data_IF_366670921487
#
_entry.id   IF_366670921487
#
_cell.length_a   1.000
_cell.length_b   1.000
_cell.length_c   1.000
_cell.angle_alpha   90.00
_cell.angle_beta   90.00
_cell.angle_gamma   90.00
#
_symmetry.space_group_name_H-M   'P 1'
#
loop_
_entity.id
_entity.type
_entity.pdbx_description
1 polymer ?
#
# COMPACT_ATOMS: atom_id res chain seq x y z
N UNK A 1 -14.32 5.67 48.70
CA UNK A 1 -13.00 6.10 48.24
C UNK A 1 -11.99 5.41 47.20
N UNK A 2 -12.12 4.49 46.84
CA UNK A 2 -11.66 3.93 46.06
C UNK A 2 -12.01 3.51 44.34
N UNK A 3 -13.65 3.58 44.43
CA UNK A 3 -14.38 3.27 42.95
C UNK A 3 -14.48 4.89 42.75
N UNK A 4 -14.28 5.77 43.15
CA UNK A 4 -14.48 6.74 42.45
C UNK A 4 -13.10 7.35 42.07
N UNK A 5 -11.99 7.08 42.24
CA UNK A 5 -10.81 7.08 41.83
C UNK A 5 -10.49 6.13 40.59
N UNK A 6 -11.16 4.79 40.57
CA UNK A 6 -11.28 4.49 39.46
C UNK A 6 -12.03 4.53 38.38
N UNK A 7 -12.91 5.30 38.93
CA UNK A 7 -14.08 5.85 37.39
C UNK A 7 -13.66 7.10 36.85
N UNK A 8 -12.82 7.82 37.93
CA UNK A 8 -12.08 8.90 37.17
C UNK A 8 -11.24 9.07 36.62
N UNK A 9 -10.34 7.67 36.39
CA UNK A 9 -9.25 6.88 36.12
C UNK A 9 -9.55 6.38 34.47
N UNK A 10 -10.44 5.92 34.60
CA UNK A 10 -11.06 5.59 33.25
C UNK A 10 -12.20 6.69 32.66
N UNK A 11 -12.56 7.74 33.03
CA UNK A 11 -12.98 8.87 32.63
C UNK A 11 -11.84 9.48 31.56
N UNK A 12 -10.87 9.78 32.60
CA UNK A 12 -9.43 10.58 31.74
C UNK A 12 -9.28 9.84 30.79
N UNK A 13 -8.52 8.42 30.75
CA UNK A 13 -8.02 7.34 29.74
C UNK A 13 -9.22 7.10 28.72
N UNK A 14 -10.27 7.71 28.77
CA UNK A 14 -11.43 7.68 27.51
C UNK A 14 -11.35 8.60 26.66
N UNK A 15 -11.16 9.98 27.47
CA UNK A 15 -11.07 11.25 27.30
C UNK A 15 -9.25 11.45 26.18
N UNK A 16 -8.47 10.77 26.76
CA UNK A 16 -6.84 11.14 26.00
C UNK A 16 -7.49 9.90 24.78
N UNK A 17 -8.05 9.14 24.96
CA UNK A 17 -8.13 8.16 23.70
C UNK A 17 -9.15 8.65 22.53
N UNK A 18 -10.20 9.71 22.72
CA UNK A 18 -10.82 9.92 22.29
C UNK A 18 -10.30 11.69 21.31
N UNK A 19 -9.31 12.05 22.51
CA UNK A 19 -8.43 12.93 21.64
C UNK A 19 -7.36 12.24 20.35
N UNK A 20 -6.58 11.77 20.98
CA UNK A 20 -5.93 11.14 19.95
C UNK A 20 -6.52 10.46 18.63
N UNK A 21 -7.57 9.87 18.75
CA UNK A 21 -8.73 9.76 17.49
C UNK A 21 -9.07 10.79 17.03
N UNK A 22 -9.34 11.58 17.47
CA UNK A 22 -9.36 12.79 16.69
C UNK A 22 -8.69 13.47 15.88
N UNK A 23 -7.49 13.91 16.08
CA UNK A 23 -6.30 14.28 15.49
C UNK A 23 -5.83 13.50 14.47
N UNK A 24 -6.13 11.96 14.37
CA UNK A 24 -5.51 11.38 13.16
C UNK A 24 -6.43 11.30 11.87
N UNK A 25 -7.84 12.26 12.14
CA UNK A 25 -8.36 12.93 10.86
C UNK A 25 -7.92 13.90 9.98
N UNK A 26 -6.90 14.85 10.58
CA UNK A 26 -6.81 16.26 9.79
C UNK A 26 -5.70 16.16 8.88
N UNK A 27 -4.88 14.93 8.98
CA UNK A 27 -2.99 14.77 8.78
C UNK A 27 -3.14 14.32 7.34
N UNK A 28 -4.00 13.93 6.52
CA UNK A 28 -4.11 13.26 5.54
C UNK A 28 -4.59 14.47 4.08
N UNK A 29 -5.24 15.54 4.90
CA UNK A 29 -5.98 16.60 3.84
C UNK A 29 -4.42 17.55 3.27
N UNK A 30 -3.79 17.92 4.62
CA UNK A 30 -2.92 18.69 4.18
C UNK A 30 -1.84 18.56 2.74
N UNK A 31 -1.23 17.08 2.60
CA UNK A 31 -0.58 16.59 1.69
C UNK A 31 -0.78 16.45 0.32
N UNK A 32 -2.14 16.89 -0.09
CA UNK A 32 -2.62 17.44 -1.67
C UNK A 32 -2.82 18.84 -1.57
N UNK A 33 -2.93 19.67 -0.74
CA UNK A 33 -3.13 21.43 -0.49
C UNK A 33 -1.78 21.84 -1.55
N UNK A 34 -0.48 21.51 -1.28
CA UNK A 34 0.98 21.99 -1.08
C UNK A 34 1.38 22.08 -2.52
N UNK A 35 0.97 21.43 -3.41
CA UNK A 35 0.79 21.10 -5.07
C UNK A 35 0.88 22.48 -5.93
N UNK A 36 1.24 23.72 -5.10
CA UNK A 36 0.97 24.93 -6.06
C UNK A 36 2.34 25.24 -6.83
N UNK A 37 2.37 24.53 -8.40
CA UNK A 37 3.47 25.18 -8.95
C UNK A 37 4.03 26.31 -9.29
N UNK A 38 4.76 27.33 -8.53
CA UNK A 38 5.10 28.76 -9.62
C UNK A 38 5.64 28.80 -10.70
N UNK A 39 4.84 30.31 -10.96
CA UNK A 39 5.23 30.32 -13.08
C UNK A 39 6.35 30.15 -13.27
N UNK A 40 6.50 29.38 -14.60
CA UNK A 40 8.27 29.57 -15.49
C UNK A 40 7.19 29.41 -16.88
N UNK A 41 7.45 30.73 -17.43
CA UNK A 41 7.28 30.75 -18.93
C UNK A 41 8.32 30.16 -19.78
N UNK A 42 7.90 29.11 -20.71
CA UNK A 42 8.40 29.09 -22.15
C UNK A 42 9.47 27.40 -21.80
N UNK A 43 9.05 26.56 -22.95
CA UNK A 43 8.92 25.70 -24.17
C UNK A 43 8.12 25.08 -24.75
N UNK A 44 7.88 25.45 -26.37
CA UNK A 44 7.53 23.62 -27.38
C UNK A 44 6.60 22.97 -26.31
N UNK A 45 5.34 23.87 -27.51
CA UNK A 45 3.96 22.83 -27.37
C UNK A 45 4.17 21.22 -28.16
N UNK A 46 4.69 20.30 -27.27
CA UNK A 46 4.36 18.75 -27.87
C UNK A 46 3.12 18.28 -26.64
N UNK A 47 2.22 18.42 -27.29
CA UNK A 47 0.75 17.30 -26.55
C UNK A 47 1.29 17.44 -25.41
N UNK A 48 0.71 17.79 -24.13
CA UNK A 48 0.58 16.75 -22.80
C UNK A 48 0.14 15.27 -23.53
N UNK A 49 0.96 14.57 -23.02
CA UNK A 49 1.16 13.13 -23.46
C UNK A 49 -0.49 12.70 -22.43
N UNK A 50 -1.58 12.78 -23.06
CA UNK A 50 -2.84 12.12 -22.46
C UNK A 50 -2.91 10.63 -22.27
N UNK A 51 -2.92 10.64 -20.87
CA UNK A 51 -2.47 9.72 -19.88
C UNK A 51 -3.52 8.91 -20.41
N UNK A 52 -2.89 7.42 -21.69
CA UNK A 52 -3.58 6.25 -22.61
C UNK A 52 -4.63 5.88 -21.11
N UNK A 53 -6.01 6.41 -21.98
CA UNK A 53 -7.62 5.31 -20.88
C UNK A 53 -6.48 4.63 -20.39
N UNK A 54 -6.80 4.25 -19.06
CA UNK A 54 -6.34 3.35 -18.28
C UNK A 54 -6.75 1.79 -18.83
N UNK A 55 -6.40 0.66 -19.30
CA UNK A 55 -7.11 -0.14 -19.47
C UNK A 55 -7.32 -0.63 -18.10
N UNK A 56 -8.59 -0.76 -18.05
CA UNK A 56 -9.40 -1.61 -16.60
C UNK A 56 -8.32 -2.91 -16.41
N UNK A 57 -7.96 -2.33 -14.82
CA UNK A 57 -6.21 -3.40 -14.87
C UNK A 57 -7.44 -4.73 -14.29
N UNK A 58 -7.02 -5.41 -14.29
CA UNK A 58 -7.09 -6.89 -14.89
C UNK A 58 -8.33 -7.38 -13.21
N UNK A 59 -8.28 -8.83 -13.47
CA UNK A 59 -9.25 -8.90 -12.20
C UNK A 59 -7.98 -9.09 -10.94
N UNK A 60 -8.43 -8.61 -9.94
CA UNK A 60 -7.95 -8.47 -8.65
C UNK A 60 -6.64 -7.82 -8.40
N UNK A 61 -6.65 -6.60 -9.80
CA UNK A 61 -5.78 -5.48 -9.98
C UNK A 61 -6.55 -4.54 -9.29
N UNK A 62 -5.84 -3.55 -8.99
CA UNK A 62 -5.80 -1.79 -8.71
C UNK A 62 -5.27 -1.14 -8.94
N UNK A 63 -5.33 0.03 -9.33
CA UNK A 63 -4.38 1.09 -10.39
C UNK A 63 -4.14 1.82 -8.97
N UNK A 64 -2.11 1.52 -9.12
CA UNK A 64 -1.78 2.63 -8.08
C UNK A 64 -0.79 3.73 -8.67
N UNK A 65 -0.64 5.06 -8.05
CA UNK A 65 0.30 5.50 -8.34
C UNK A 65 1.37 5.87 -7.83
N UNK A 66 2.53 6.33 -8.21
CA UNK A 66 3.54 7.01 -7.65
C UNK A 66 3.70 6.08 -6.46
N UNK A 67 4.04 4.41 -6.72
CA UNK A 67 4.17 3.47 -5.76
C UNK A 67 5.98 3.26 -5.55
N UNK A 68 6.10 2.34 -4.95
CA UNK A 68 7.91 1.47 -4.51
C UNK A 68 7.60 0.59 -5.63
N UNK A 69 7.91 0.32 -6.68
CA UNK A 69 8.60 -1.02 -7.70
C UNK A 69 8.61 -2.38 -6.80
N UNK A 70 9.24 -2.47 -5.54
CA UNK A 70 10.13 -3.59 -4.59
C UNK A 70 9.03 -4.09 -3.70
N UNK A 71 8.01 -2.74 -3.34
CA UNK A 71 6.90 -3.26 -2.11
C UNK A 71 5.53 -2.81 -2.38
N UNK A 72 4.92 -2.65 -3.80
CA UNK A 72 3.87 -2.17 -4.26
C UNK A 72 2.96 -2.94 -4.22
N UNK A 73 3.13 -4.45 -3.92
CA UNK A 73 2.15 -5.72 -4.04
C UNK A 73 2.98 -6.75 -3.08
N UNK A 74 2.07 -7.80 -2.98
CA UNK A 74 2.44 -9.42 -2.74
C UNK A 74 2.97 -9.99 -4.08
N UNK A 75 3.82 -11.32 -3.89
CA UNK A 75 4.19 -11.81 -4.53
C UNK A 75 3.88 -13.11 -4.43
N UNK A 76 3.91 -14.24 -5.08
CA UNK A 76 3.95 -15.85 -4.60
C UNK A 76 5.30 -15.84 -3.56
N UNK A 77 6.45 -15.65 -4.39
CA UNK A 77 7.77 -15.93 -3.68
C UNK A 77 7.92 -15.62 -2.00
N UNK A 78 7.31 -13.83 -1.65
CA UNK A 78 7.35 -13.54 -0.29
C UNK A 78 6.58 -14.68 0.46
N UNK A 79 5.89 -15.86 0.30
CA UNK A 79 5.11 -16.83 0.93
C UNK A 79 6.64 -17.44 2.04
N UNK A 80 7.61 -17.45 0.82
CA UNK A 80 8.52 -18.19 1.28
C UNK A 80 9.72 -17.54 1.81
N UNK A 81 10.14 -16.32 1.14
CA UNK A 81 11.49 -15.67 1.05
C UNK A 81 10.90 -14.69 2.08
N UNK A 82 9.66 -14.05 2.48
CA UNK A 82 9.28 -12.96 3.32
C UNK A 82 9.07 -12.13 2.45
N UNK A 83 8.28 -10.87 3.01
CA UNK A 83 8.59 -10.02 2.31
C UNK A 83 9.63 -9.15 2.66
N UNK A 84 10.16 -7.84 1.27
CA UNK A 84 11.64 -7.55 1.41
C UNK A 84 11.57 -6.49 2.46
N UNK A 85 12.79 -6.48 3.00
CA UNK A 85 13.16 -5.93 4.23
C UNK A 85 13.01 -4.29 4.31
N UNK A 86 13.61 -3.88 2.74
CA UNK A 86 13.61 -2.37 2.31
C UNK A 86 13.01 -2.44 0.87
N UNK A 87 12.48 -0.99 0.75
CA UNK A 87 11.13 -0.67 -0.53
C UNK A 87 12.47 0.67 -1.63
N UNK A 88 12.08 0.31 -2.36
CA UNK A 88 12.65 1.29 -3.72
C UNK A 88 11.70 2.32 -3.17
N UNK A 89 12.70 3.53 -3.32
CA UNK A 89 12.20 5.05 -3.79
C UNK A 89 11.27 5.02 -4.88
N UNK A 90 11.54 4.38 -6.09
CA UNK A 90 10.75 4.94 -7.36
C UNK A 90 9.29 4.84 -7.43
N UNK A 91 9.17 5.84 -8.57
CA UNK A 91 7.62 6.64 -8.51
C UNK A 91 7.26 5.49 -9.42
N UNK A 92 6.51 4.23 -9.65
CA UNK A 92 6.01 3.61 -10.70
C UNK A 92 4.51 3.69 -10.37
N UNK A 93 3.90 3.81 -11.70
CA UNK A 93 2.48 4.24 -11.62
C UNK A 93 1.74 2.66 -12.57
N UNK A 94 1.12 1.58 -12.31
CA UNK A 94 0.61 0.90 -13.16
C UNK A 94 -0.69 0.38 -12.41
N UNK A 95 -1.49 -1.44 -12.81
CA UNK A 95 -1.86 -2.20 -12.10
C UNK A 95 -1.26 -2.92 -11.01
N UNK A 96 -1.46 -3.17 -10.09
CA UNK A 96 -0.77 -4.08 -8.74
C UNK A 96 -1.56 -4.98 -8.23
N UNK A 97 -1.32 -5.72 -7.89
CA UNK A 97 -2.34 -6.79 -6.98
C UNK A 97 -3.40 -5.88 -5.78
N UNK A 98 -4.26 -5.93 -5.45
CA UNK A 98 -5.10 -5.96 -4.66
C UNK A 98 -4.45 -6.16 -3.35
N UNK A 99 -4.98 -5.96 -2.51
CA UNK A 99 -4.88 -6.17 -0.69
C UNK A 99 -5.41 -7.58 -0.44
N UNK A 100 -4.20 -8.82 -0.53
CA UNK A 100 -4.87 -10.14 -0.06
C UNK A 100 -4.24 -11.35 -1.38
N UNK A 101 -4.15 -10.28 -2.33
CA UNK A 101 -3.87 -10.95 -3.56
C UNK A 101 -2.23 -11.29 -3.94
N UNK A 102 -1.64 -12.16 -4.35
CA UNK A 102 -0.29 -12.54 -4.44
C UNK A 102 0.18 -12.50 -6.14
N UNK A 103 1.27 -11.78 -6.93
CA UNK A 103 1.40 -11.93 -8.07
C UNK A 103 1.69 -13.40 -8.57
N UNK A 104 1.69 -13.90 -9.37
CA UNK A 104 2.09 -15.19 -9.00
C UNK A 104 3.15 -15.12 -10.86
N UNK A 105 4.08 -16.37 -11.31
CA UNK A 105 5.02 -16.15 -12.63
C UNK A 105 3.87 -15.91 -13.67
N UNK A 106 2.87 -16.49 -13.81
CA UNK A 106 1.82 -15.95 -15.02
C UNK A 106 1.61 -14.72 -14.52
N UNK A 107 1.53 -13.83 -14.29
CA UNK A 107 1.72 -12.25 -13.80
C UNK A 107 0.35 -12.34 -13.72
N UNK A 108 -1.03 -12.96 -12.76
CA UNK A 108 -1.93 -12.83 -12.49
C UNK A 108 -1.81 -12.97 -10.87
N UNK A 109 -2.34 -11.70 -10.97
CA UNK A 109 -3.34 -11.86 -9.38
C UNK A 109 -4.00 -13.10 -8.54
N UNK A 110 -3.68 -13.82 -7.75
CA UNK A 110 -4.44 -14.99 -7.35
C UNK A 110 -4.32 -14.81 -5.73
N UNK A 111 -5.53 -15.77 -5.09
CA UNK A 111 -5.08 -15.79 -4.12
C UNK A 111 -4.04 -16.91 -3.09
N UNK A 112 -3.44 -16.49 -1.65
CA UNK A 112 -1.83 -17.21 -1.27
C UNK A 112 -1.88 -18.87 -1.54
N UNK A 113 -3.20 -19.34 -1.23
CA UNK A 113 -3.18 -20.63 -1.57
C UNK A 113 -2.98 -21.41 -3.09
N UNK A 114 -3.10 -20.36 -3.79
CA UNK A 114 -3.00 -20.91 -5.27
C UNK A 114 -1.65 -20.66 -5.85
N UNK A 115 -0.16 -19.70 -4.71
CA UNK A 115 0.84 -19.92 -4.88
C UNK A 115 1.40 -21.59 -4.53
N UNK A 116 0.65 -22.39 -3.84
CA UNK A 116 1.07 -23.52 -3.58
C UNK A 116 2.32 -24.14 -4.20
N UNK A 117 2.22 -24.08 -5.67
CA UNK A 117 2.91 -25.25 -7.03
C UNK A 117 4.01 -24.39 -6.93
N UNK A 118 3.74 -23.00 -6.94
CA UNK A 118 5.46 -22.12 -6.79
C UNK A 118 6.24 -22.15 -5.92
N UNK A 119 6.03 -22.87 -4.68
CA UNK A 119 6.82 -22.57 -3.49
C UNK A 119 6.91 -23.92 -3.06
N UNK A 120 5.92 -25.49 -3.70
CA UNK A 120 6.29 -26.77 -3.43
C UNK A 120 7.64 -26.81 -3.34
N UNK A 121 8.73 -26.88 -4.22
CA UNK A 121 10.34 -27.01 -4.76
C UNK A 121 11.10 -27.20 -3.44
N UNK A 122 10.84 -25.53 -2.86
CA UNK A 122 11.33 -24.08 -1.83
C UNK A 122 11.25 -25.32 -0.53
N UNK A 123 9.92 -25.73 -0.22
CA UNK A 123 9.05 -26.05 0.49
C UNK A 123 9.54 -27.52 1.35
N UNK A 124 10.28 -27.97 0.21
CA UNK A 124 10.52 -29.74 0.16
C UNK A 124 11.96 -29.79 0.80
N UNK A 125 12.91 -28.90 0.30
CA UNK A 125 14.25 -28.42 0.95
C UNK A 125 14.26 -27.95 2.26
N UNK A 126 13.25 -27.24 2.67
CA UNK A 126 13.56 -26.81 3.94
C UNK A 126 13.08 -28.13 4.86
N UNK A 127 12.69 -29.37 4.57
CA UNK A 127 12.32 -30.87 5.37
C UNK A 127 13.46 -31.84 5.02
N UNK A 128 14.71 -31.64 4.40
CA UNK A 128 16.04 -32.27 4.65
C UNK A 128 16.90 -31.55 5.40
#
# INVERSE_FOLDING_TARGET
MMAGKIVLSFLLVFVVWASLMYVKAEKEATLLATARRPNGSSWNQTWPLRPKPHKKCKLYEEYKKCVSGSCSEWKCKYLYKGWPDACTYDCVSGCFCKKGYFRNYAKRCVLGYHCFKEIQPFVSKLQE
#
